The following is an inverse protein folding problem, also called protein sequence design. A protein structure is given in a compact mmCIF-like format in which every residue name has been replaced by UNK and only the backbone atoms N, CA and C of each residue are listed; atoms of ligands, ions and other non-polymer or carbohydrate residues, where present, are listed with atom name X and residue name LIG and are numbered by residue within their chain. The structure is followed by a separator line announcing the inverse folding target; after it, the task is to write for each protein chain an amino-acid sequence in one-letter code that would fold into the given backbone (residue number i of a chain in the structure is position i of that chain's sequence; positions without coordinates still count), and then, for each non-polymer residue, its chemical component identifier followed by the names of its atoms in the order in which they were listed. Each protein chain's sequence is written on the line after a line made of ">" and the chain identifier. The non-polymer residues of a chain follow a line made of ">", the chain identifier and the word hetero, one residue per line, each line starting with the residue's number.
data_IF_038530743942
#
_entry.id   IF_038530743942
#
_cell.length_a   1.000
_cell.length_b   1.000
_cell.length_c   1.000
_cell.angle_alpha   90.00
_cell.angle_beta   90.00
_cell.angle_gamma   90.00
#
_symmetry.space_group_name_H-M   'P 1'
#
loop_
_entity.id
_entity.type
_entity.pdbx_description
1 polymer ?
#
# COMPACT_ATOMS: atom_id res chain seq x y z
N UNK A 1 -23.95 12.00 17.20
CA UNK A 1 -23.23 11.78 18.44
C UNK A 1 -22.30 10.51 18.47
N UNK A 2 -21.05 10.74 17.36
CA UNK A 2 -20.15 9.76 17.34
C UNK A 2 -19.16 9.18 18.92
N UNK A 3 -19.16 8.16 19.66
CA UNK A 3 -18.62 8.05 20.43
C UNK A 3 -17.30 8.63 19.95
N UNK A 4 -16.85 8.97 21.35
CA UNK A 4 -15.39 9.18 21.42
C UNK A 4 -14.58 7.94 21.93
N UNK A 5 -14.36 7.37 20.84
CA UNK A 5 -12.67 6.35 21.09
C UNK A 5 -12.27 6.80 21.37
N UNK A 6 -11.50 6.52 22.54
CA UNK A 6 -10.06 7.20 22.76
C UNK A 6 -9.01 6.28 21.89
N UNK A 7 -8.71 6.54 20.64
CA UNK A 7 -8.30 5.51 19.72
C UNK A 7 -6.73 5.94 19.94
N UNK A 8 -6.40 4.81 20.05
CA UNK A 8 -4.43 4.60 20.83
C UNK A 8 -3.57 5.73 19.54
N UNK A 9 -3.03 6.58 20.63
CA UNK A 9 -2.58 7.43 19.34
C UNK A 9 -1.23 6.57 18.50
N UNK A 10 -1.71 7.28 17.38
CA UNK A 10 -0.91 6.75 16.31
C UNK A 10 0.35 6.27 16.40
N UNK A 11 1.28 7.08 17.08
CA UNK A 11 2.80 6.68 17.59
C UNK A 11 3.05 5.80 18.27
N UNK A 12 2.22 5.55 18.69
CA UNK A 12 1.97 4.30 19.90
C UNK A 12 1.44 3.12 19.44
N UNK A 13 0.54 3.41 18.51
CA UNK A 13 0.37 1.50 17.39
C UNK A 13 1.56 1.50 16.67
N UNK A 14 2.25 2.67 16.28
CA UNK A 14 3.25 2.50 15.12
C UNK A 14 4.74 1.72 15.93
N UNK A 15 4.89 1.95 17.25
CA UNK A 15 6.03 1.59 18.04
C UNK A 15 5.67 -0.03 18.35
N UNK A 16 4.32 -0.12 19.11
CA UNK A 16 3.87 -1.79 19.24
C UNK A 16 3.90 -1.97 17.93
N UNK A 17 3.57 -2.10 17.09
CA UNK A 17 3.66 -3.12 15.56
C UNK A 17 5.30 -3.23 15.46
N UNK A 18 6.05 -1.93 15.83
CA UNK A 18 7.54 -2.49 15.44
C UNK A 18 8.05 -3.37 16.67
N UNK A 19 7.57 -3.15 18.02
CA UNK A 19 8.14 -4.13 19.26
C UNK A 19 7.86 -5.19 19.19
N UNK A 20 6.15 -4.93 18.50
CA UNK A 20 5.61 -6.87 18.22
C UNK A 20 6.45 -7.71 17.05
N UNK A 21 6.87 -6.87 16.21
CA UNK A 21 7.48 -7.44 15.19
C UNK A 21 8.92 -8.03 15.28
N UNK A 22 9.61 -6.85 16.42
CA UNK A 22 11.06 -7.08 16.81
C UNK A 22 10.79 -8.92 18.15
N UNK A 23 9.28 -8.90 18.85
CA UNK A 23 9.19 -9.95 19.92
C UNK A 23 9.17 -11.28 18.85
N UNK A 24 8.04 -10.95 17.67
CA UNK A 24 7.94 -12.21 17.12
C UNK A 24 9.64 -12.52 16.73
N UNK A 25 10.65 -12.05 16.30
CA UNK A 25 11.57 -12.34 16.11
C UNK A 25 12.35 -13.55 17.24
N UNK A 26 12.48 -12.83 18.49
CA UNK A 26 12.72 -13.27 19.81
C UNK A 26 12.03 -14.60 19.68
N UNK A 27 10.90 -14.45 19.56
CA UNK A 27 9.64 -15.70 20.46
C UNK A 27 9.89 -17.04 18.83
N UNK A 28 10.17 -16.75 17.91
CA UNK A 28 10.44 -17.20 16.73
C UNK A 28 12.26 -18.42 16.44
N UNK A 29 12.79 -17.08 17.22
CA UNK A 29 13.96 -17.87 17.18
C UNK A 29 14.32 -18.57 18.29
N UNK A 30 13.69 -18.52 19.64
CA UNK A 30 13.49 -18.85 21.25
C UNK A 30 12.62 -20.04 20.73
N UNK A 31 11.86 -20.36 20.10
CA UNK A 31 10.68 -21.57 19.59
C UNK A 31 11.91 -22.68 18.93
N UNK A 32 12.66 -22.40 18.05
CA UNK A 32 13.31 -22.81 17.02
C UNK A 32 14.24 -23.15 17.94
N UNK A 33 15.11 -22.77 18.45
CA UNK A 33 16.12 -23.33 19.39
C UNK A 33 15.81 -24.42 20.51
N UNK A 34 14.92 -23.84 21.14
CA UNK A 34 13.95 -24.66 22.48
C UNK A 34 13.59 -25.99 21.75
N UNK A 35 13.21 -25.99 20.57
CA UNK A 35 12.58 -27.32 20.01
C UNK A 35 13.97 -27.97 19.14
N UNK A 36 15.38 -27.60 18.49
CA UNK A 36 16.11 -27.88 18.36
C UNK A 36 16.89 -28.45 19.19
N UNK A 37 16.98 -28.15 20.54
CA UNK A 37 17.84 -28.72 21.91
C UNK A 37 16.73 -29.76 22.38
N UNK A 38 14.95 -29.99 22.13
CA UNK A 38 14.18 -31.13 22.66
C UNK A 38 14.39 -31.96 21.67
N UNK A 39 13.86 -31.75 20.05
CA UNK A 39 13.85 -32.91 19.68
C UNK A 39 15.12 -33.39 18.63
N UNK A 40 15.90 -32.67 18.34
CA UNK A 40 17.81 -33.17 17.47
C UNK A 40 17.35 -32.83 16.21
N UNK A 41 16.40 -32.36 15.70
CA UNK A 41 16.02 -32.59 13.99
C UNK A 41 14.53 -31.87 13.98
N UNK A 42 14.06 -30.93 13.64
CA UNK A 42 12.84 -30.22 13.54
C UNK A 42 12.33 -30.97 12.14
N UNK A 43 11.36 -31.77 12.41
CA UNK A 43 10.88 -31.96 11.01
C UNK A 43 9.76 -30.70 10.67
N UNK A 44 9.66 -31.37 9.05
CA UNK A 44 8.56 -29.72 8.82
C UNK A 44 7.00 -29.40 9.26
N UNK A 45 6.66 -31.03 9.75
CA UNK A 45 5.49 -31.16 10.28
C UNK A 45 5.09 -30.88 11.60
N UNK A 46 6.60 -30.68 12.68
CA UNK A 46 6.68 -30.36 14.02
C UNK A 46 6.86 -28.54 13.48
N UNK A 47 7.47 -27.87 12.72
CA UNK A 47 7.32 -26.95 12.58
C UNK A 47 6.13 -25.98 12.35
N UNK A 48 5.18 -26.63 11.25
CA UNK A 48 3.70 -26.41 10.78
C UNK A 48 2.94 -26.63 11.94
N UNK A 49 3.12 -27.47 12.40
CA UNK A 49 2.22 -28.15 13.82
C UNK A 49 2.35 -26.46 14.78
N UNK A 50 3.70 -25.92 15.04
CA UNK A 50 3.59 -25.24 16.11
C UNK A 50 3.39 -23.78 15.78
N UNK A 51 3.62 -23.43 14.20
CA UNK A 51 3.48 -22.62 13.45
C UNK A 51 1.55 -22.33 13.74
N UNK A 52 0.65 -23.48 13.80
CA UNK A 52 -0.74 -23.38 13.64
C UNK A 52 -1.19 -23.47 15.22
N UNK A 53 -0.24 -23.58 16.42
CA UNK A 53 -0.73 -23.26 17.85
C UNK A 53 -0.36 -22.11 17.62
N UNK A 54 0.38 -21.41 17.54
CA UNK A 54 0.97 -20.10 18.37
C UNK A 54 -0.20 -19.28 17.08
N UNK A 55 -1.29 -19.31 16.29
CA UNK A 55 -1.50 -18.34 15.09
C UNK A 55 -3.00 -19.03 15.99
N UNK A 56 -3.52 -19.89 16.37
CA UNK A 56 -4.62 -20.49 17.09
C UNK A 56 -4.21 -20.09 18.35
N UNK A 57 -3.58 -19.50 19.31
CA UNK A 57 -3.52 -18.73 20.39
C UNK A 57 -3.46 -17.37 20.40
N UNK A 58 -2.65 -16.65 19.43
CA UNK A 58 -2.97 -15.50 18.98
C UNK A 58 -4.09 -14.69 18.54
N UNK A 59 -5.01 -15.88 17.76
CA UNK A 59 -6.72 -15.29 17.25
C UNK A 59 -7.63 -15.77 18.68
N UNK A 60 -7.53 -16.56 19.34
CA UNK A 60 -8.28 -17.10 20.92
C UNK A 60 -7.36 -15.51 21.41
N UNK A 61 -6.90 -14.98 21.33
CA UNK A 61 -6.57 -14.19 22.63
C UNK A 61 -7.18 -12.71 21.80
N UNK A 62 -7.17 -12.50 20.59
CA UNK A 62 -7.93 -11.64 20.02
C UNK A 62 -9.40 -11.58 20.33
N UNK A 63 -9.95 -12.58 20.80
CA UNK A 63 -11.22 -12.49 20.64
C UNK A 63 -11.01 -12.74 22.43
N UNK A 64 -10.54 -12.60 23.49
CA UNK A 64 -10.65 -12.63 24.88
C UNK A 64 -10.52 -11.38 25.27
N UNK A 65 -9.50 -10.43 24.99
CA UNK A 65 -8.42 -9.49 25.04
C UNK A 65 -9.31 -7.59 24.81
N UNK A 66 -10.78 -8.47 25.07
CA UNK A 66 -11.29 -6.79 24.64
C UNK A 66 -10.70 -5.94 26.17
N UNK A 67 -10.36 -4.67 25.06
CA UNK A 67 -9.37 -3.41 25.83
C UNK A 67 -8.05 -3.36 25.65
N UNK A 68 -7.59 -4.69 26.47
CA UNK A 68 -5.63 -4.62 26.98
C UNK A 68 -5.22 -4.71 25.89
N UNK A 69 -4.42 -3.67 26.08
CA UNK A 69 -3.34 -3.15 24.73
C UNK A 69 -2.21 -4.04 24.91
N UNK A 70 -2.06 -4.56 26.15
CA UNK A 70 -0.60 -5.21 26.15
C UNK A 70 -0.95 -7.08 25.67
N UNK A 71 -2.31 -7.43 25.78
CA UNK A 71 -2.34 -8.79 25.73
C UNK A 71 -2.85 -8.42 24.13
N UNK A 72 -3.18 -7.50 23.29
CA UNK A 72 -3.07 -7.34 21.80
C UNK A 72 -1.98 -7.17 21.42
N UNK A 73 -1.05 -7.11 22.03
CA UNK A 73 0.44 -6.48 21.26
C UNK A 73 1.00 -8.29 21.28
N UNK A 74 1.17 -9.24 22.47
CA UNK A 74 1.30 -10.22 22.88
C UNK A 74 0.06 -11.68 21.79
N UNK A 75 -0.99 -11.23 21.30
CA UNK A 75 -1.43 -11.54 20.38
C UNK A 75 -1.07 -11.54 19.35
N UNK A 76 -0.81 -10.39 18.84
CA UNK A 76 -0.49 -9.65 17.27
C UNK A 76 0.71 -10.84 17.03
N UNK A 77 2.29 -10.43 18.15
CA UNK A 77 3.20 -11.28 18.35
C UNK A 77 3.00 -12.26 17.97
N UNK A 78 2.25 -13.47 18.33
CA UNK A 78 1.87 -14.48 18.49
C UNK A 78 1.18 -15.12 16.50
N UNK A 79 0.33 -14.32 16.14
CA UNK A 79 0.29 -13.95 15.11
C UNK A 79 1.32 -14.41 14.01
N UNK A 80 2.12 -12.98 14.35
CA UNK A 80 3.25 -12.96 13.03
C UNK A 80 3.82 -14.09 13.50
N UNK A 81 4.27 -14.54 14.47
CA UNK A 81 5.25 -15.82 14.99
C UNK A 81 4.57 -17.33 13.71
N UNK A 82 3.62 -17.40 14.65
CA UNK A 82 2.53 -18.54 13.94
C UNK A 82 2.92 -18.06 12.29
N UNK A 83 2.35 -17.32 11.91
CA UNK A 83 2.35 -16.85 10.67
C UNK A 83 3.81 -17.62 9.87
N UNK A 84 5.02 -17.16 10.64
CA UNK A 84 5.77 -17.32 9.94
C UNK A 84 6.05 -18.45 10.19
N UNK A 85 6.02 -19.57 11.20
CA UNK A 85 6.30 -21.03 11.25
C UNK A 85 5.59 -21.90 9.97
N UNK A 86 3.95 -21.65 10.35
CA UNK A 86 3.23 -22.20 8.82
C UNK A 86 4.01 -21.74 7.66
N UNK A 87 4.09 -20.47 7.55
CA UNK A 87 5.22 -20.30 5.90
C UNK A 87 6.20 -21.35 5.68
N UNK A 88 6.88 -21.32 6.64
CA UNK A 88 8.10 -22.16 6.91
C UNK A 88 7.81 -23.94 6.57
N UNK A 89 6.63 -24.30 7.29
CA UNK A 89 6.47 -25.83 7.28
C UNK A 89 5.92 -25.88 5.73
N UNK A 90 4.90 -24.75 5.31
CA UNK A 90 4.26 -25.43 4.22
C UNK A 90 5.37 -24.99 2.79
N UNK A 91 6.36 -24.73 3.53
CA UNK A 91 7.92 -24.03 2.27
C UNK A 91 8.51 -25.56 1.73
N UNK A 92 8.67 -26.11 3.47
CA UNK A 92 9.64 -27.36 3.20
C UNK A 92 8.32 -28.30 2.29
N UNK A 93 7.22 -28.29 3.11
CA UNK A 93 6.26 -29.68 2.60
C UNK A 93 5.69 -29.64 1.51
N UNK A 94 6.22 -28.29 0.87
CA UNK A 94 5.64 -28.25 -1.07
C UNK A 94 7.36 -28.97 -1.96
N UNK A 95 8.39 -28.83 -1.27
CA UNK A 95 9.72 -29.19 -1.41
C UNK A 95 10.25 -28.22 -1.64
N UNK A 96 10.50 -26.59 -1.00
CA UNK A 96 11.81 -25.98 -0.58
C UNK A 96 11.48 -25.14 -2.32
N UNK A 97 10.50 -25.18 -2.61
CA UNK A 97 10.34 -23.88 -3.40
C UNK A 97 9.00 -23.00 -3.30
N UNK A 98 8.98 -21.92 -3.84
CA UNK A 98 8.17 -21.07 -3.60
C UNK A 98 7.22 -20.44 -4.67
N UNK A 99 6.66 -21.71 -4.48
CA UNK A 99 5.89 -22.27 -5.95
C UNK A 99 4.32 -21.46 -5.71
N UNK A 100 3.57 -21.60 -6.52
CA UNK A 100 2.12 -21.30 -6.92
C UNK A 100 0.99 -21.89 -5.67
N UNK A 101 1.36 -22.65 -5.10
CA UNK A 101 0.37 -23.42 -4.25
C UNK A 101 1.15 -22.89 -2.93
N UNK A 102 2.40 -22.42 -2.60
CA UNK A 102 2.85 -21.74 -1.65
C UNK A 102 2.57 -20.28 -1.27
N UNK A 103 2.13 -19.30 -2.45
CA UNK A 103 2.06 -18.17 -2.51
C UNK A 103 0.23 -18.15 -2.31
N UNK A 104 -0.41 -19.42 -2.84
CA UNK A 104 -2.18 -19.20 -2.68
C UNK A 104 -2.17 -19.53 -1.41
N UNK A 105 -1.50 -20.54 -0.40
CA UNK A 105 -1.73 -21.06 0.60
C UNK A 105 -1.57 -19.96 1.54
N UNK A 106 -0.70 -19.15 1.50
CA UNK A 106 -0.45 -17.62 2.34
C UNK A 106 -1.43 -16.49 2.02
N UNK A 107 -1.39 -16.43 0.74
CA UNK A 107 -2.66 -15.48 0.67
C UNK A 107 -3.83 -15.75 1.16
N UNK A 108 -4.62 -16.94 1.18
CA UNK A 108 -5.77 -17.59 1.71
C UNK A 108 -5.39 -17.65 3.36
N UNK A 109 -4.30 -17.50 4.37
CA UNK A 109 -4.18 -17.71 5.56
C UNK A 109 -4.53 -15.81 5.92
N UNK A 110 -3.21 -15.37 4.96
CA UNK A 110 -3.59 -13.83 5.54
C UNK A 110 -4.95 -13.59 5.02
N UNK A 111 -5.46 -13.26 3.87
CA UNK A 111 -7.26 -12.91 3.95
C UNK A 111 -7.94 -13.71 5.13
N UNK A 112 -7.86 -14.71 5.43
CA UNK A 112 -8.34 -15.37 6.71
C UNK A 112 -8.09 -14.51 7.70
N UNK A 113 -6.97 -14.60 8.34
CA UNK A 113 -6.52 -13.37 9.66
C UNK A 113 -6.89 -12.06 9.19
N UNK A 114 -7.11 -11.13 8.04
CA UNK A 114 -7.54 -10.18 7.76
C UNK A 114 -9.23 -10.06 7.97
N UNK A 115 -10.04 -10.97 7.40
CA UNK A 115 -10.89 -11.64 7.89
C UNK A 115 -11.84 -11.58 9.13
N UNK A 116 -11.14 -12.56 9.63
CA UNK A 116 -11.39 -12.60 11.43
C UNK A 116 -10.96 -11.55 12.51
N UNK A 117 -9.75 -11.31 12.62
CA UNK A 117 -9.37 -9.89 12.88
C UNK A 117 -9.89 -8.57 13.36
N UNK A 118 -10.76 -8.02 14.17
CA UNK A 118 -11.32 -7.12 14.14
C UNK A 118 -10.30 -5.83 14.78
N UNK A 119 -8.58 -6.20 14.92
CA UNK A 119 -7.86 -5.22 15.27
C UNK A 119 -7.40 -4.39 13.96
N UNK A 120 -7.31 -3.33 14.43
CA UNK A 120 -6.98 -2.35 13.14
C UNK A 120 -5.52 -2.21 12.27
N UNK A 121 -4.44 -2.80 13.64
CA UNK A 121 -3.11 -2.70 13.00
C UNK A 121 -2.78 -3.98 12.58
N UNK A 122 -3.30 -5.59 13.16
CA UNK A 122 -3.75 -6.38 12.79
C UNK A 122 -3.82 -6.55 11.39
N UNK A 123 -5.07 -6.26 10.67
CA UNK A 123 -5.48 -6.12 9.37
C UNK A 123 -4.78 -5.61 8.13
N UNK A 124 -4.25 -4.48 8.98
CA UNK A 124 -3.13 -3.20 7.99
C UNK A 124 -2.03 -4.42 7.75
N UNK A 125 -1.24 -4.79 8.47
CA UNK A 125 -0.54 -6.09 8.61
C UNK A 125 -0.36 -7.26 7.46
N UNK A 126 -1.61 -7.95 7.85
CA UNK A 126 -1.97 -9.08 7.44
C UNK A 126 -2.41 -8.54 5.82
N UNK A 127 -2.75 -7.95 5.15
CA UNK A 127 -2.99 -6.81 4.41
C UNK A 127 -1.87 -6.87 3.34
N UNK A 128 -1.04 -6.01 4.16
CA UNK A 128 0.16 -5.95 3.56
C UNK A 128 0.92 -7.24 3.00
N UNK A 129 1.09 -8.10 4.00
CA UNK A 129 1.37 -9.74 3.93
C UNK A 129 0.72 -10.19 2.44
N UNK A 130 -0.73 -9.98 2.72
CA UNK A 130 -1.49 -10.52 1.24
C UNK A 130 -1.32 -10.16 0.02
N UNK A 131 -0.83 -8.73 0.13
CA UNK A 131 -0.73 -7.88 -1.04
C UNK A 131 0.50 -8.38 -1.47
N UNK A 132 1.95 -8.61 -0.72
CA UNK A 132 2.85 -9.09 -1.00
C UNK A 132 2.62 -10.61 -1.58
N UNK A 133 2.11 -11.51 -1.02
CA UNK A 133 1.44 -12.94 -1.60
C UNK A 133 0.72 -12.82 -2.89
N UNK A 134 0.20 -11.95 -3.28
CA UNK A 134 -0.63 -11.61 -4.06
C UNK A 134 0.77 -11.30 -5.45
N UNK A 135 1.67 -10.52 -5.24
CA UNK A 135 2.70 -10.25 -6.05
C UNK A 135 3.81 -11.09 -6.60
N UNK A 136 3.83 -12.20 -5.18
CA UNK A 136 4.89 -13.28 -5.59
C UNK A 136 4.20 -14.04 -6.52
N UNK A 137 2.71 -14.62 -6.40
CA UNK A 137 1.78 -15.27 -7.22
C UNK A 137 2.00 -14.52 -8.64
N UNK A 138 1.56 -13.70 -9.11
CA UNK A 138 1.88 -12.47 -10.11
C UNK A 138 3.17 -13.00 -10.93
N UNK A 139 4.66 -12.79 -10.16
CA UNK A 139 5.96 -13.48 -10.39
C UNK A 139 5.89 -14.18 -11.01
N UNK A 140 5.13 -15.64 -10.56
CA UNK A 140 5.18 -17.28 -10.95
C UNK A 140 4.22 -17.09 -11.93
N UNK A 141 3.41 -16.31 -12.73
CA UNK A 141 2.46 -16.35 -13.69
C UNK A 141 2.60 -15.58 -14.96
N UNK A 142 4.20 -15.05 -14.36
CA UNK A 142 4.68 -13.64 -15.52
C UNK A 142 4.14 -12.67 -15.91
N UNK A 143 3.35 -12.20 -14.78
CA UNK A 143 2.20 -11.20 -15.04
C UNK A 143 2.67 -9.90 -13.98
N UNK A 144 3.82 -10.49 -13.31
CA UNK A 144 4.35 -9.45 -12.24
C UNK A 144 4.31 -7.63 -12.65
N UNK A 145 4.28 -7.59 -13.84
CA UNK A 145 4.27 -6.14 -14.78
C UNK A 145 3.23 -5.58 -14.40
N UNK A 146 2.39 -6.05 -14.46
CA UNK A 146 0.80 -5.82 -13.92
C UNK A 146 0.04 -5.48 -12.77
N UNK A 147 1.00 -5.93 -11.53
CA UNK A 147 0.65 -5.31 -10.15
C UNK A 147 0.73 -4.17 -10.25
N UNK A 148 1.50 -3.15 -10.74
CA UNK A 148 1.00 -1.88 -10.32
C UNK A 148 -0.43 -1.16 -10.66
N UNK A 149 -0.55 -1.70 -11.88
CA UNK A 149 -1.99 -1.28 -12.43
C UNK A 149 -3.11 -1.55 -11.99
N UNK A 150 -2.66 -3.53 -11.33
CA UNK A 150 -4.02 -4.02 -10.57
C UNK A 150 -4.15 -3.50 -9.30
N UNK A 151 -3.81 -3.20 -8.78
CA UNK A 151 -3.44 -2.17 -7.30
C UNK A 151 -3.45 -0.87 -7.30
N UNK A 152 -3.22 -0.14 -8.10
CA UNK A 152 -3.47 1.12 -8.63
C UNK A 152 -5.37 1.03 -8.72
N UNK A 153 -5.39 -0.15 -9.45
CA UNK A 153 -7.06 -0.24 -10.01
C UNK A 153 -8.67 -0.49 -8.71
N UNK A 154 -7.53 -1.55 -7.95
CA UNK A 154 -8.35 -2.13 -6.96
C UNK A 154 -8.76 -1.00 -5.69
N UNK A 155 -7.33 -0.39 -5.27
CA UNK A 155 -7.03 0.33 -4.65
C UNK A 155 -8.51 1.63 -5.03
N UNK A 156 -8.57 2.13 -5.99
CA UNK A 156 -9.29 3.58 -6.51
C UNK A 156 -10.87 2.45 -6.71
N UNK A 157 -11.31 1.84 -7.17
CA UNK A 157 -12.68 1.00 -6.84
C UNK A 157 -13.26 0.78 -5.29
N UNK A 158 -12.13 0.07 -4.37
CA UNK A 158 -12.38 0.69 -3.29
C UNK A 158 -12.60 1.52 -2.68
N UNK A 159 -12.03 3.00 -2.61
CA UNK A 159 -12.03 4.00 -2.07
C UNK A 159 -12.95 4.87 -2.53
N UNK A 160 -13.52 4.61 -3.88
CA UNK A 160 -14.60 5.50 -4.56
C UNK A 160 -16.25 4.79 -3.94
N UNK A 161 -16.01 3.43 -3.07
CA UNK A 161 -16.90 2.93 -2.43
C UNK A 161 -16.92 2.90 -1.33
N UNK A 162 -15.88 3.43 -0.68
CA UNK A 162 -15.48 3.24 0.60
C UNK A 162 -16.82 3.67 1.71
N UNK A 163 -17.57 4.51 1.30
CA UNK A 163 -18.09 5.47 2.00
C UNK A 163 -20.05 4.62 2.13
N UNK A 164 -19.89 3.65 1.29
CA UNK A 164 -20.73 2.81 1.06
C UNK A 164 -20.44 1.75 1.75
N UNK A 165 -19.50 1.25 2.26
CA UNK A 165 -18.95 0.50 3.26
C UNK A 165 -19.49 0.00 4.62
N UNK A 166 -19.96 0.99 5.08
CA UNK A 166 -20.47 1.28 6.52
C UNK A 166 -19.97 0.13 7.71
N UNK A 167 -20.36 -0.80 7.92
CA UNK A 167 -20.07 -1.31 9.01
C UNK A 167 -18.34 -2.39 8.60
N UNK A 168 -18.23 -2.26 7.27
CA UNK A 168 -16.53 -2.77 6.75
C UNK A 168 -15.73 -1.62 5.88
N UNK A 169 -15.98 -0.45 6.78
CA UNK A 169 -15.56 0.99 5.94
C UNK A 169 -13.85 0.26 6.93
N UNK A 170 -13.91 0.03 7.89
CA UNK A 170 -12.16 -0.36 8.88
C UNK A 170 -11.54 -1.10 8.20
N UNK A 171 -12.38 -1.99 7.67
CA UNK A 171 -11.43 -3.29 6.85
C UNK A 171 -11.07 -2.93 5.90
N UNK A 172 -12.04 -2.20 4.55
CA UNK A 172 -11.31 -2.10 3.50
C UNK A 172 -10.00 -1.19 3.57
N UNK A 173 -10.66 -0.05 4.52
CA UNK A 173 -9.96 0.91 4.84
C UNK A 173 -8.03 0.58 5.26
N UNK A 174 -8.10 -0.43 5.87
CA UNK A 174 -6.81 -1.16 6.29
C UNK A 174 -6.21 -2.11 5.23
N UNK A 175 -7.15 -2.47 4.60
CA UNK A 175 -6.78 -2.81 3.17
C UNK A 175 -6.04 -2.10 2.22
N UNK A 176 -6.38 -1.12 2.23
CA UNK A 176 -6.45 -0.05 0.82
C UNK A 176 -4.98 0.49 1.76
N UNK A 177 -4.53 0.75 3.15
CA UNK A 177 -3.11 1.32 3.60
C UNK A 177 -2.47 -0.28 3.20
N UNK A 178 -2.31 -1.40 3.07
CA UNK A 178 -1.67 -2.65 2.93
C UNK A 178 -0.89 -2.20 1.66
N UNK A 179 -2.31 -2.27 0.75
CA UNK A 179 -2.16 -2.53 -1.01
C UNK A 179 -1.44 -1.41 -1.33
N UNK A 180 -1.54 -0.34 -0.86
CA UNK A 180 -1.15 0.94 -1.08
C UNK A 180 0.24 1.07 -0.38
N UNK A 181 1.01 0.20 0.71
CA UNK A 181 2.16 0.14 0.55
C UNK A 181 2.97 -0.48 -0.23
N UNK A 182 2.08 -1.59 -0.50
CA UNK A 182 2.88 -2.51 -1.25
C UNK A 182 3.57 -1.73 -2.60
N UNK A 183 2.15 -1.13 -3.33
CA UNK A 183 2.32 -0.66 -4.49
C UNK A 183 3.67 0.45 -4.64
N UNK A 184 3.78 1.09 -3.64
CA UNK A 184 4.67 2.33 -3.44
C UNK A 184 5.96 1.58 -3.04
N UNK A 185 5.85 1.00 -2.41
CA UNK A 185 7.76 -0.23 -2.16
C UNK A 185 7.83 -0.81 -3.54
N UNK A 186 7.27 -1.54 -4.39
CA UNK A 186 7.27 -1.79 -5.39
C UNK A 186 7.91 -0.85 -6.34
N UNK A 187 7.15 0.45 -6.54
CA UNK A 187 8.09 1.60 -6.89
C UNK A 187 8.86 2.26 -7.03
N UNK A 188 9.21 2.36 -5.52
CA UNK A 188 10.63 2.83 -4.67
C UNK A 188 11.33 2.42 -4.84
N UNK A 189 11.33 0.79 -4.66
CA UNK A 189 12.84 0.03 -4.75
C UNK A 189 12.93 -0.26 -6.72
N UNK A 190 11.98 0.09 -7.26
CA UNK A 190 12.73 0.60 -8.80
C UNK A 190 13.31 2.11 -8.76
N UNK A 191 12.73 2.98 -8.25
CA UNK A 191 13.20 4.24 -8.38
C UNK A 191 14.46 4.25 -7.40
N UNK A 192 15.08 3.41 -6.64
CA UNK A 192 16.00 3.68 -6.36
C UNK A 192 17.00 2.41 -6.52
N UNK A 193 16.77 1.51 -7.17
CA UNK A 193 17.35 0.11 -7.40
C UNK A 193 18.71 0.49 -7.70
N UNK A 194 19.87 0.03 -6.92
CA UNK A 194 21.41 0.14 -7.04
C UNK A 194 22.03 -1.34 -7.13
N UNK A 195 20.83 -2.49 -6.97
CA UNK A 195 21.32 -3.66 -6.81
C UNK A 195 21.18 -4.57 -7.66
N UNK A 196 22.14 -5.29 -8.37
CA UNK A 196 22.03 -6.68 -9.71
C UNK A 196 20.74 -7.16 -9.41
N UNK A 197 20.33 -8.00 -8.20
CA UNK A 197 19.65 -8.95 -8.04
C UNK A 197 18.37 -8.07 -7.89
N UNK A 198 18.33 -6.85 -7.75
CA UNK A 198 16.71 -6.47 -7.99
C UNK A 198 16.48 -5.89 -9.11
N UNK A 199 17.64 -5.73 -10.16
CA UNK A 199 17.40 -5.27 -11.49
C UNK A 199 17.35 -6.57 -11.86
N UNK A 200 18.07 -7.85 -11.55
CA UNK A 200 17.44 -8.90 -12.72
C UNK A 200 15.96 -9.48 -12.09
N UNK A 201 15.61 -9.27 -10.96
CA UNK A 201 13.57 -10.03 -10.70
C UNK A 201 13.06 -8.43 -11.20
N UNK A 202 13.30 -7.38 -11.81
CA UNK A 202 12.49 -6.54 -11.80
C UNK A 202 12.70 -5.69 -13.36
N UNK A 203 13.88 -5.93 -14.04
CA UNK A 203 14.56 -5.84 -15.52
C UNK A 203 13.38 -6.07 -16.46
N UNK A 204 12.43 -6.77 -16.19
CA UNK A 204 11.10 -7.39 -17.45
C UNK A 204 10.30 -5.71 -16.88
N UNK A 205 9.97 -5.27 -15.64
CA UNK A 205 8.96 -4.06 -15.66
C UNK A 205 9.72 -3.28 -16.49
N UNK A 206 10.66 -2.80 -16.61
CA UNK A 206 11.29 -1.70 -17.48
C UNK A 206 11.35 -1.53 -18.56
N UNK A 207 12.42 -2.52 -19.46
CA UNK A 207 12.17 -2.27 -20.64
C UNK A 207 11.11 -2.22 -22.13
N UNK A 208 9.83 -2.69 -21.37
CA UNK A 208 8.60 -2.42 -22.10
C UNK A 208 8.35 -1.28 -22.07
N UNK A 209 8.14 0.16 -22.44
CA UNK A 209 7.45 0.94 -22.91
C UNK A 209 5.80 0.46 -23.11
N UNK A 210 5.34 -0.05 -23.37
CA UNK A 210 3.93 -0.92 -23.18
C UNK A 210 3.30 -0.94 -21.71
N UNK A 211 3.77 -1.62 -20.69
CA UNK A 211 3.98 -2.19 -19.58
C UNK A 211 3.59 -0.33 -18.98
N UNK A 212 4.94 0.19 -19.41
CA UNK A 212 4.53 1.72 -18.85
C UNK A 212 3.11 2.64 -19.07
N UNK A 213 3.23 2.76 -20.53
CA UNK A 213 2.18 3.30 -21.06
C UNK A 213 0.66 2.83 -20.20
N UNK A 214 0.80 1.31 -20.31
CA UNK A 214 -0.75 0.82 -19.61
C UNK A 214 -0.62 1.26 -18.15
N UNK A 215 0.04 1.05 -17.36
CA UNK A 215 -0.04 1.32 -15.91
C UNK A 215 -0.21 3.08 -15.83
N UNK A 216 0.39 3.95 -17.11
CA UNK A 216 0.11 5.58 -17.24
C UNK A 216 -1.51 5.63 -17.46
N UNK A 217 -2.24 5.03 -18.11
CA UNK A 217 -2.79 4.83 -18.98
C UNK A 217 -4.48 4.80 -17.86
N UNK A 218 -4.22 3.72 -16.77
CA UNK A 218 -5.39 3.09 -16.05
C UNK A 218 -5.18 4.33 -15.43
N UNK A 219 -3.81 5.16 -14.78
CA UNK A 219 -3.93 6.44 -13.97
C UNK A 219 -4.31 7.04 -14.53
N UNK A 220 -4.23 7.69 -15.69
CA UNK A 220 -5.18 8.67 -16.06
C UNK A 220 -6.51 8.52 -16.28
N UNK A 221 -7.32 7.17 -16.82
CA UNK A 221 -8.48 6.86 -16.58
C UNK A 221 -9.22 6.83 -15.23
N UNK A 222 -8.71 6.86 -14.31
CA UNK A 222 -8.65 6.94 -12.93
C UNK A 222 -9.18 8.06 -12.18
N UNK A 223 -8.24 9.19 -12.68
CA UNK A 223 -8.16 10.60 -12.39
C UNK A 223 -9.09 11.43 -12.88
N UNK A 224 -9.62 10.74 -14.63
CA UNK A 224 -10.47 11.58 -15.60
C UNK A 224 -12.06 10.93 -14.94
N UNK A 225 -11.81 9.99 -14.47
CA UNK A 225 -13.62 9.75 -13.66
C UNK A 225 -13.46 10.06 -12.52
N UNK A 226 -12.44 10.17 -11.95
CA UNK A 226 -12.57 11.40 -10.42
C UNK A 226 -12.79 12.74 -11.08
N UNK A 227 -12.17 13.33 -12.10
CA UNK A 227 -12.40 14.52 -12.34
C UNK A 227 -14.15 15.02 -12.75
N UNK A 228 -14.45 13.64 -13.51
CA UNK A 228 -16.32 13.66 -13.92
C UNK A 228 -17.08 13.40 -12.32
N UNK A 229 -16.38 12.95 -11.59
CA UNK A 229 -17.32 12.66 -10.31
C UNK A 229 -17.34 14.30 -9.50
N UNK A 230 -16.36 14.73 -9.20
CA UNK A 230 -16.60 15.91 -8.46
C UNK A 230 -17.14 16.91 -9.10
N UNK A 231 -16.92 17.39 -10.77
CA UNK A 231 -17.69 18.03 -11.03
C UNK A 231 -19.32 17.70 -11.35
N UNK A 232 -19.33 16.39 -11.56
CA UNK A 232 -20.98 16.66 -11.55
C UNK A 232 -21.05 16.69 -9.89
N UNK A 233 -20.97 15.91 -8.79
CA UNK A 233 -21.28 16.59 -7.74
C UNK A 233 -21.55 17.78 -7.08
N UNK A 234 -20.18 18.58 -7.51
CA UNK A 234 -20.65 20.21 -7.92
C UNK A 234 -21.74 20.76 -8.95
N UNK A 235 -22.47 20.40 -9.46
CA UNK A 235 -23.11 20.49 -10.45
C UNK A 235 -22.29 21.68 -11.59
N UNK A 236 -21.38 21.25 -11.39
CA UNK A 236 -20.58 22.35 -12.42
C UNK A 236 -20.33 21.79 -14.19
N UNK A 237 -20.68 22.75 -15.25
CA UNK A 237 -20.12 22.19 -17.11
C UNK A 237 -18.93 21.26 -16.78
N UNK A 238 -19.20 20.48 -17.64
CA UNK A 238 -17.54 20.02 -18.01
C UNK A 238 -16.55 20.41 -19.13
N UNK A 239 -17.78 21.14 -19.88
CA UNK A 239 -16.97 22.53 -20.30
C UNK A 239 -16.63 23.46 -19.87
N UNK A 240 -16.63 23.90 -18.53
CA UNK A 240 -16.17 24.82 -17.94
C UNK A 240 -14.59 24.86 -18.28
N UNK A 241 -14.02 26.68 -18.09
CA UNK A 241 -12.91 26.64 -18.05
C UNK A 241 -11.93 26.17 -17.03
N UNK A 242 -12.34 25.95 -15.84
CA UNK A 242 -12.45 25.48 -15.18
C UNK A 242 -11.88 24.09 -15.31
N UNK A 243 -13.08 22.90 -15.86
CA UNK A 243 -12.65 21.35 -16.15
C UNK A 243 -11.46 21.23 -17.25
N UNK A 244 -11.09 22.05 -18.26
CA UNK A 244 -11.02 22.55 -19.51
C UNK A 244 -9.19 22.65 -18.41
N UNK A 245 -8.89 23.24 -17.81
CA UNK A 245 -7.67 23.82 -17.07
C UNK A 245 -7.32 22.38 -16.38
N UNK A 246 -8.19 21.80 -15.84
CA UNK A 246 -8.26 20.28 -14.82
C UNK A 246 -7.39 19.56 -16.00
N UNK A 247 -8.48 19.09 -16.89
CA UNK A 247 -8.06 18.25 -18.21
C UNK A 247 -6.69 18.38 -18.68
N UNK A 248 -6.35 19.84 -19.09
CA UNK A 248 -4.53 20.18 -19.52
C UNK A 248 -3.90 19.91 -18.54
N UNK A 249 -3.82 19.74 -16.94
CA UNK A 249 -3.00 19.90 -16.03
C UNK A 249 -3.23 18.15 -15.88
N UNK A 250 -3.96 17.76 -16.14
CA UNK A 250 -3.86 15.93 -16.12
C UNK A 250 -3.00 15.27 -16.77
N UNK A 251 -3.35 15.91 -18.01
CA UNK A 251 -2.25 15.84 -19.26
C UNK A 251 -1.32 15.83 -19.38
N UNK A 252 -0.68 17.15 -18.71
CA UNK A 252 1.06 17.59 -18.52
C UNK A 252 1.70 16.92 -17.09
N UNK A 253 0.72 16.57 -16.54
CA UNK A 253 1.09 15.73 -15.30
C UNK A 253 1.30 14.02 -15.59
N UNK A 254 0.43 13.81 -16.78
CA UNK A 254 1.10 12.19 -16.90
C UNK A 254 1.88 12.32 -17.67
N UNK A 255 1.99 13.47 -18.97
CA UNK A 255 2.82 13.51 -20.23
C UNK A 255 4.46 13.21 -18.80
N UNK A 256 4.21 14.05 -18.21
CA UNK A 256 5.87 14.53 -17.24
C UNK A 256 6.22 13.14 -16.47
N UNK A 257 4.95 12.45 -15.74
CA UNK A 257 5.55 11.30 -15.40
C UNK A 257 5.62 10.18 -16.04
N UNK A 258 5.93 10.29 -17.51
CA UNK A 258 6.57 8.99 -18.67
C UNK A 258 8.04 8.56 -17.63
N UNK A 259 8.73 9.54 -17.42
CA UNK A 259 10.18 9.08 -16.68
C UNK A 259 10.26 8.44 -15.08
N UNK A 260 8.57 8.81 -14.61
CA UNK A 260 8.74 8.87 -13.38
C UNK A 260 7.10 7.98 -13.02
N UNK A 261 7.35 6.72 -13.42
CA UNK A 261 5.70 6.34 -13.44
C UNK A 261 4.77 6.57 -11.76
N UNK A 262 5.99 5.98 -10.75
CA UNK A 262 5.42 6.19 -9.03
C UNK A 262 4.62 7.82 -8.98
N UNK A 263 5.33 8.60 -9.63
CA UNK A 263 4.83 10.14 -9.48
C UNK A 263 3.22 10.25 -9.73
N UNK A 264 3.28 9.63 -10.92
CA UNK A 264 1.70 9.11 -11.53
C UNK A 264 0.77 8.70 -10.13
N UNK A 265 1.59 7.63 -9.38
CA UNK A 265 0.41 6.99 -8.79
C UNK A 265 0.63 7.95 -7.51
N UNK A 266 1.26 8.26 -6.88
CA UNK A 266 1.74 9.39 -5.67
C UNK A 266 1.04 10.89 -5.99
N UNK A 267 0.60 11.04 -7.15
CA UNK A 267 -0.42 12.55 -7.41
C UNK A 267 -2.12 11.95 -7.34
N UNK A 268 -2.18 10.56 -8.06
CA UNK A 268 -3.29 9.69 -7.88
C UNK A 268 -3.72 9.72 -6.39
N UNK A 269 -2.65 9.26 -5.29
CA UNK A 269 -3.01 8.56 -4.15
C UNK A 269 -3.52 9.82 -2.79
N UNK A 270 -2.98 11.45 -3.83
CA UNK A 270 -3.00 12.57 -2.93
C UNK A 270 -4.21 12.82 -3.56
N UNK A 271 -4.83 13.03 -4.55
CA UNK A 271 -6.09 12.97 -4.89
C UNK A 271 -7.15 12.12 -4.38
N UNK A 272 -7.41 11.28 -4.53
CA UNK A 272 -8.22 10.28 -3.43
C UNK A 272 -8.16 10.05 -2.64
N UNK A 273 -7.20 11.03 -1.20
CA UNK A 273 -7.24 10.92 -0.12
C UNK A 273 -7.55 11.85 -0.09
N UNK A 274 -7.50 12.73 -0.87
CA UNK A 274 -8.38 14.23 -0.45
C UNK A 274 -9.89 13.76 -0.80
N UNK A 275 -10.20 13.83 -1.62
CA UNK A 275 -11.33 13.06 -2.05
C UNK A 275 -12.45 12.53 -0.94
N UNK A 276 -11.77 10.86 -0.47
CA UNK A 276 -12.19 10.04 0.72
C UNK A 276 -12.06 10.74 2.14
N UNK A 277 -11.85 12.14 2.21
CA UNK A 277 -11.12 12.24 3.75
C UNK A 277 -10.46 11.52 4.21
N UNK A 278 -9.54 10.94 3.11
CA UNK A 278 -8.31 10.05 4.34
C UNK A 278 -7.05 10.09 4.57
N UNK A 279 -6.40 11.19 5.42
CA UNK A 279 -5.34 11.68 5.81
C UNK A 279 -4.10 11.03 5.42
N UNK A 280 -4.23 9.99 6.06
CA UNK A 280 -2.87 8.97 5.98
C UNK A 280 -2.74 8.76 4.64
N UNK A 281 -3.64 8.29 4.10
CA UNK A 281 -3.84 8.04 2.36
C UNK A 281 -2.73 9.24 1.57
N UNK A 282 -3.19 10.69 1.84
CA UNK A 282 -3.06 11.57 1.27
C UNK A 282 -1.24 11.72 1.58
N UNK A 283 -1.30 11.61 2.58
CA UNK A 283 0.50 11.60 3.77
C UNK A 283 0.96 10.83 3.05
N UNK A 284 1.14 9.32 2.62
CA UNK A 284 1.45 8.88 2.02
C UNK A 284 1.99 9.23 0.42
N UNK A 285 0.51 9.76 -0.13
CA UNK A 285 0.96 10.31 -1.50
C UNK A 285 2.16 11.29 -1.61
N UNK A 286 1.93 12.25 -0.53
CA UNK A 286 3.12 13.26 -0.65
C UNK A 286 4.44 12.70 -0.09
N UNK A 287 4.45 11.98 0.51
CA UNK A 287 5.52 11.42 1.02
C UNK A 287 6.36 10.57 -0.31
N UNK A 288 5.46 9.52 -0.64
CA UNK A 288 5.89 9.24 -1.50
C UNK A 288 6.39 10.08 -2.87
N UNK A 289 5.97 11.19 -3.10
CA UNK A 289 6.20 11.93 -4.11
C UNK A 289 6.73 12.51 -4.04
N UNK A 290 7.73 12.85 -3.06
CA UNK A 290 9.39 13.67 -2.61
C UNK A 290 10.04 12.51 -2.86
N UNK A 291 9.78 11.55 -2.32
CA UNK A 291 10.69 10.28 -2.31
C UNK A 291 11.02 10.02 -3.88
N UNK A 292 10.12 10.01 -4.80
CA UNK A 292 10.25 9.59 -6.10
C UNK A 292 10.87 10.82 -6.81
N UNK A 293 10.71 12.24 -6.60
CA UNK A 293 11.40 13.09 -6.88
C UNK A 293 13.02 12.83 -6.40
N UNK A 294 13.06 12.59 -5.22
CA UNK A 294 14.60 12.50 -4.95
C UNK A 294 15.16 11.75 -5.50
N UNK A 295 14.38 10.15 -5.82
CA UNK A 295 15.12 9.42 -6.48
C UNK A 295 15.56 9.48 -7.92
N UNK A 296 14.76 10.07 -8.72
CA UNK A 296 14.62 10.88 -10.27
C UNK A 296 16.00 11.57 -10.34
N UNK A 297 16.47 12.61 -8.99
CA UNK A 297 17.13 13.49 -8.44
C UNK A 297 18.75 12.86 -8.55
N UNK A 298 18.77 11.87 -7.60
CA UNK A 298 20.11 10.65 -7.69
C UNK A 298 20.32 9.85 -8.65
N UNK A 299 19.17 9.32 -9.70
CA UNK A 299 19.35 8.17 -11.05
C UNK A 299 20.81 8.73 -11.49
N UNK A 300 21.50 7.84 -12.36
CA UNK A 300 22.69 8.59 -12.77
C UNK A 300 22.59 8.44 -14.32
N UNK A 301 21.56 8.25 -14.84
CA UNK A 301 20.88 8.15 -16.00
C UNK A 301 21.39 8.96 -17.06
N UNK A 302 20.84 10.39 -16.32
CA UNK A 302 20.95 11.71 -17.20
C UNK A 302 21.40 12.61 -16.38
N UNK A 303 21.64 13.93 -17.70
CA UNK A 303 22.29 15.28 -17.23
C UNK A 303 21.81 15.69 -15.98
N UNK A 304 23.10 16.41 -15.47
CA UNK A 304 21.93 17.28 -14.11
C UNK A 304 21.20 18.40 -14.89
N UNK A 305 21.88 18.64 -15.81
CA UNK A 305 20.92 20.09 -16.13
C UNK A 305 19.57 19.77 -16.99
N UNK A 306 19.66 18.29 -17.51
CA UNK A 306 17.97 18.09 -18.14
C UNK A 306 17.19 17.49 -16.84
N UNK A 307 17.58 17.12 -15.56
CA UNK A 307 16.99 16.33 -14.50
C UNK A 307 16.72 18.12 -14.03
N UNK A 308 17.67 19.06 -13.97
CA UNK A 308 16.99 20.49 -13.16
C UNK A 308 16.08 20.95 -14.29
N UNK A 309 15.94 20.83 -15.59
CA UNK A 309 15.24 21.42 -16.12
C UNK A 309 13.62 20.76 -16.31
N UNK A 310 13.20 19.24 -15.75
CA UNK A 310 12.78 19.08 -15.08
C UNK A 310 11.83 19.25 -14.22
N UNK A 311 12.62 19.11 -13.28
CA UNK A 311 12.40 19.55 -11.82
C UNK A 311 11.75 21.27 -11.49
N UNK A 312 12.57 22.14 -11.91
CA UNK A 312 12.22 23.33 -12.47
C UNK A 312 10.77 23.43 -13.27
N UNK A 313 11.11 23.01 -14.56
CA UNK A 313 9.92 23.04 -14.74
C UNK A 313 8.48 22.13 -14.33
N UNK A 314 8.41 21.25 -13.76
CA UNK A 314 7.40 20.45 -12.73
C UNK A 314 6.94 22.21 -11.59
N UNK A 315 7.65 22.18 -11.22
CA UNK A 315 7.95 23.22 -9.96
C UNK A 315 7.18 24.61 -10.41
N UNK A 316 7.55 25.07 -11.72
CA UNK A 316 6.53 26.17 -12.06
C UNK A 316 5.56 26.12 -12.64
N UNK A 317 5.25 24.77 -13.21
CA UNK A 317 3.98 24.48 -13.72
C UNK A 317 2.81 23.90 -12.43
N UNK A 318 3.63 23.77 -11.46
CA UNK A 318 2.62 23.89 -10.21
C UNK A 318 2.16 24.90 -9.44
N UNK A 319 3.40 25.66 -9.58
CA UNK A 319 3.14 27.25 -9.16
C UNK A 319 2.50 28.00 -10.22
N UNK A 320 2.26 28.02 -11.36
CA UNK A 320 1.53 28.59 -12.14
C UNK A 320 -0.14 27.87 -12.13
N UNK A 321 0.09 26.71 -11.64
CA UNK A 321 -1.51 26.26 -11.75
C UNK A 321 -1.54 26.42 -9.91
N UNK A 322 -0.93 26.40 -9.36
CA UNK A 322 -1.70 27.41 -8.00
C UNK A 322 -2.01 28.70 -8.17
N UNK A 323 -1.39 29.49 -8.88
CA UNK A 323 -1.65 31.12 -8.95
C UNK A 323 -3.63 30.68 -9.74
N UNK A 324 -3.14 30.25 -10.99
CA UNK A 324 -4.63 30.34 -11.94
C UNK A 324 -5.45 29.60 -10.75
N UNK A 325 -5.39 28.55 -10.04
CA UNK A 325 -6.81 28.18 -9.47
C UNK A 325 -6.84 29.15 -8.48
N UNK A 326 -6.35 29.68 -7.46
CA UNK A 326 -6.40 31.31 -6.97
C UNK A 326 -6.91 31.53 -7.58
N UNK A 327 -6.64 32.52 -8.62
CA UNK A 327 -7.23 33.43 -9.68
C UNK A 327 -8.65 33.15 -10.18
N UNK A 328 -8.50 32.13 -10.41
CA UNK A 328 -10.13 32.23 -11.60
C UNK A 328 -10.94 31.39 -10.00
N UNK A 329 -10.46 30.53 -8.74
CA UNK A 329 -11.63 30.25 -7.99
C UNK A 329 -11.13 30.45 -6.45
N UNK A 330 -11.41 31.30 -6.40
CA UNK A 330 -10.89 32.36 -4.91
C UNK A 330 -11.97 31.52 -4.23
N UNK A 331 -11.29 31.02 -2.55
CA UNK A 331 -12.16 30.05 -1.97
C UNK A 331 -13.06 30.87 -1.43
N UNK A 332 -14.56 30.46 -1.35
CA UNK A 332 -15.48 30.86 -1.05
C UNK A 332 -15.69 30.67 0.44
N UNK A 333 -15.12 31.89 0.94
CA UNK A 333 -15.39 31.73 2.70
C UNK A 333 -16.48 31.76 3.29
N UNK A 334 -17.53 31.97 3.05
CA UNK A 334 -18.94 31.55 3.01
C UNK A 334 -19.45 29.88 3.14
N UNK A 335 -18.65 28.93 2.50
CA UNK A 335 -18.86 27.29 2.73
C UNK A 335 -18.75 26.98 4.13
N UNK A 336 -18.59 27.81 5.06
CA UNK A 336 -18.32 27.53 6.53
C UNK A 336 -19.32 27.03 7.31
N UNK A 337 -20.53 27.40 7.01
CA UNK A 337 -22.03 27.45 7.49
C UNK A 337 -22.93 26.52 7.14
N UNK A 338 -22.58 24.62 6.78
CA UNK A 338 -23.88 24.16 6.46
C UNK A 338 -22.76 22.66 7.42
N UNK A 339 -22.62 22.59 8.12
CA UNK A 339 -22.71 21.34 9.15
C UNK A 339 -24.38 19.95 9.21
#
# INVERSE_FOLDING_TARGET
>A
MMPQSHDIPWYIGLMQAFAAWIAAWFLLGFMASLLDAIFQRIEADVALLIGLVYLALGVSLYFVAHQRTFIQQFAFAACLSGSLGVAWGIFELLGDEFNVSWYLSMAGLFLLLWGVLRHGLAQFVFAFCLSWCVVGLMAKLDLLSLSPSLFTFVISVVLLHINRLGRHYQRARMLCYGVVLTLLNIQLLHAFSMDNLFDELFSPWQQSLRFSLFHLSVTFAICGYLLVVVFRERQQSLMSPAAVGCVVCLILVCVLSLPMQGLSTAILLILLGHYCNEPWLKGMGIVSALLFVSGYYYSLETTLLLKSGYLMGLGALLLVARIVMWRLFPANQNAKETV
#
